data_IF_443033193497
#
_entry.id   IF_443033193497
#
_cell.length_a   1.000
_cell.length_b   1.000
_cell.length_c   1.000
_cell.angle_alpha   90.00
_cell.angle_beta   90.00
_cell.angle_gamma   90.00
#
_symmetry.space_group_name_H-M   'P 1'
#
loop_
_entity.id
_entity.type
_entity.pdbx_description
1 polymer ?
#
# COMPACT_ATOMS: atom_id res chain seq x y z
N UNK A 1 -9.34 -62.65 43.77
CA UNK A 1 -9.51 -62.41 42.29
C UNK A 1 -9.99 -61.23 42.20
N UNK A 2 -9.13 -60.27 41.55
CA UNK A 2 -8.87 -59.23 41.27
C UNK A 2 -8.38 -59.35 39.04
N UNK A 3 -9.33 -59.09 38.39
CA UNK A 3 -9.16 -59.34 37.20
C UNK A 3 -8.93 -58.18 36.79
N UNK A 4 -7.77 -58.11 36.34
CA UNK A 4 -7.12 -56.76 35.21
C UNK A 4 -8.06 -55.98 34.11
N UNK A 5 -8.62 -55.27 34.50
CA UNK A 5 -9.02 -54.05 33.20
C UNK A 5 -7.81 -53.49 32.25
N UNK A 6 -7.24 -53.90 31.19
CA UNK A 6 -6.30 -52.74 30.76
C UNK A 6 -7.03 -52.64 29.50
N UNK A 7 -7.41 -51.10 29.49
CA UNK A 7 -8.12 -50.68 28.80
C UNK A 7 -7.18 -50.33 27.39
N UNK A 8 -7.68 -50.47 25.88
CA UNK A 8 -7.25 -50.50 25.08
C UNK A 8 -6.97 -49.10 24.76
N UNK A 9 -5.99 -48.35 24.69
CA UNK A 9 -6.22 -47.10 24.02
C UNK A 9 -6.24 -46.96 22.62
N UNK A 10 -6.67 -46.33 22.66
CA UNK A 10 -7.15 -46.05 20.75
C UNK A 10 -6.22 -45.77 19.90
N UNK A 11 -5.55 -46.48 18.65
CA UNK A 11 -4.78 -46.27 18.01
C UNK A 11 -5.25 -45.31 17.37
N UNK A 12 -5.05 -43.69 17.52
CA UNK A 12 -5.05 -42.34 16.60
C UNK A 12 -4.12 -42.93 15.39
N UNK A 13 -5.24 -43.24 14.44
CA UNK A 13 -4.34 -43.86 13.08
C UNK A 13 -4.36 -42.22 12.08
N UNK A 14 -3.02 -41.84 12.10
CA UNK A 14 -2.66 -40.69 11.59
C UNK A 14 -3.28 -40.45 10.08
N UNK A 15 -3.93 -39.75 9.59
CA UNK A 15 -4.62 -39.96 8.39
C UNK A 15 -3.08 -39.89 7.53
N UNK A 16 -3.35 -40.59 6.36
CA UNK A 16 -2.03 -41.08 5.55
C UNK A 16 -1.35 -39.97 4.99
N UNK A 17 -0.34 -39.62 5.26
CA UNK A 17 0.15 -38.38 4.76
C UNK A 17 0.43 -38.54 3.49
N UNK A 18 -0.01 -39.28 2.26
CA UNK A 18 0.06 -39.11 0.96
C UNK A 18 -1.25 -38.55 0.84
N UNK A 19 -2.08 -38.26 1.54
CA UNK A 19 -3.46 -37.53 1.09
C UNK A 19 -3.46 -36.46 0.64
N UNK A 20 -2.62 -35.65 1.99
CA UNK A 20 -2.56 -34.24 2.06
C UNK A 20 -1.63 -33.71 0.91
N UNK A 21 -0.81 -34.54 0.38
CA UNK A 21 0.17 -33.82 -0.95
C UNK A 21 -0.60 -33.67 -2.27
N UNK A 22 -1.95 -34.36 -2.48
CA UNK A 22 -2.28 -33.95 -3.40
C UNK A 22 -3.23 -32.64 -3.49
N UNK A 23 -3.52 -32.12 -2.02
CA UNK A 23 -3.71 -30.37 -1.92
C UNK A 23 -3.02 -29.72 -2.30
N UNK A 24 -1.64 -29.90 -1.50
CA UNK A 24 -0.30 -29.11 -1.54
C UNK A 24 -0.06 -29.09 -3.21
N UNK A 25 -0.37 -29.99 -3.62
CA UNK A 25 0.15 -29.85 -5.53
C UNK A 25 -0.16 -29.52 -6.04
N UNK A 26 -1.98 -29.30 -5.84
CA UNK A 26 -2.80 -28.73 -6.31
C UNK A 26 -2.87 -26.68 -6.17
N UNK A 27 -2.61 -26.44 -5.03
CA UNK A 27 -2.01 -25.12 -4.65
C UNK A 27 -0.55 -24.78 -4.98
N UNK A 28 0.16 -25.80 -5.22
CA UNK A 28 1.54 -24.99 -5.65
C UNK A 28 1.19 -24.88 -7.12
N UNK A 29 1.02 -25.77 -8.21
CA UNK A 29 0.57 -25.32 -9.05
C UNK A 29 0.00 -24.27 -9.94
N UNK A 30 -1.10 -23.82 -9.23
CA UNK A 30 -2.08 -22.68 -9.04
C UNK A 30 -0.70 -21.68 -9.00
N UNK A 31 -0.11 -21.39 -7.91
CA UNK A 31 0.82 -20.34 -7.56
C UNK A 31 1.86 -19.84 -8.53
N UNK A 32 2.30 -21.69 -8.89
CA UNK A 32 3.06 -21.46 -10.20
C UNK A 32 2.94 -20.94 -11.28
N UNK A 33 1.55 -21.58 -11.54
CA UNK A 33 1.18 -20.94 -12.96
C UNK A 33 0.43 -19.65 -13.12
N UNK A 34 0.16 -18.69 -11.82
CA UNK A 34 -0.80 -18.11 -12.02
C UNK A 34 0.41 -17.24 -10.64
N UNK A 35 1.16 -17.03 -10.11
CA UNK A 35 2.31 -16.31 -9.77
C UNK A 35 3.78 -16.37 -10.28
N UNK A 36 4.54 -17.47 -10.15
CA UNK A 36 5.61 -17.47 -11.07
C UNK A 36 5.79 -17.18 -12.39
N UNK A 37 5.03 -18.18 -13.42
CA UNK A 37 5.20 -18.19 -14.79
C UNK A 37 4.66 -16.89 -14.84
N UNK A 38 3.75 -15.64 -15.02
CA UNK A 38 3.64 -14.15 -15.53
C UNK A 38 4.87 -13.90 -14.95
N UNK A 39 5.93 -13.58 -13.90
CA UNK A 39 6.82 -12.81 -13.89
C UNK A 39 7.97 -13.35 -14.56
N UNK A 40 8.00 -14.61 -14.64
CA UNK A 40 9.59 -15.00 -15.50
C UNK A 40 9.24 -14.96 -16.38
N UNK A 41 7.79 -14.89 -17.13
CA UNK A 41 7.55 -13.84 -18.92
C UNK A 41 8.08 -12.39 -18.52
N UNK A 42 6.99 -11.97 -17.87
CA UNK A 42 7.98 -10.63 -17.71
C UNK A 42 9.20 -10.32 -17.71
N UNK A 43 9.76 -11.23 -16.99
CA UNK A 43 11.37 -11.34 -16.80
C UNK A 43 11.79 -11.53 -18.45
N UNK A 44 11.17 -12.74 -18.89
CA UNK A 44 12.13 -13.03 -20.68
C UNK A 44 11.98 -11.46 -21.37
N UNK A 45 10.82 -11.10 -21.36
CA UNK A 45 9.99 -9.98 -21.99
C UNK A 45 11.30 -8.46 -21.60
N UNK A 46 11.32 -8.42 -20.85
CA UNK A 46 12.39 -7.57 -20.38
C UNK A 46 13.51 -7.08 -21.08
N UNK A 47 14.09 -8.65 -21.60
CA UNK A 47 15.74 -8.35 -22.45
C UNK A 47 15.36 -8.49 -23.37
N UNK A 48 14.34 -8.11 -24.04
CA UNK A 48 13.60 -7.98 -25.68
C UNK A 48 13.60 -6.24 -25.75
N UNK A 49 13.81 -5.48 -27.09
CA UNK A 49 13.60 -4.69 -27.54
C UNK A 49 12.00 -5.32 -28.48
N UNK A 50 11.07 -4.73 -27.76
CA UNK A 50 9.95 -5.61 -28.47
C UNK A 50 8.43 -4.48 -28.50
N UNK A 51 8.43 -3.57 -29.89
CA UNK A 51 7.21 -3.23 -29.72
C UNK A 51 5.64 -3.68 -31.19
N UNK A 52 4.95 -4.10 -30.72
CA UNK A 52 4.05 -4.33 -31.57
C UNK A 52 3.78 -3.59 -32.96
N UNK A 53 3.60 -2.05 -33.19
CA UNK A 53 3.55 -1.49 -33.70
C UNK A 53 4.99 -1.26 -34.72
N UNK A 54 6.01 -1.55 -34.72
CA UNK A 54 7.47 -1.96 -35.16
C UNK A 54 7.66 -3.42 -35.69
N UNK A 55 6.34 -4.24 -35.58
CA UNK A 55 6.53 -5.71 -35.61
C UNK A 55 8.12 -5.98 -35.29
N UNK A 56 8.85 -6.14 -34.60
CA UNK A 56 10.25 -6.05 -34.73
C UNK A 56 10.67 -6.58 -33.13
N UNK A 57 10.72 -7.59 -33.10
CA UNK A 57 11.52 -8.44 -31.45
C UNK A 57 12.71 -8.56 -31.58
N UNK A 58 13.71 -8.44 -31.20
CA UNK A 58 15.20 -8.28 -30.94
C UNK A 58 15.76 -8.38 -29.50
N UNK A 59 16.62 -9.55 -29.54
CA UNK A 59 17.11 -9.86 -28.28
C UNK A 59 18.29 -8.53 -27.92
N UNK A 60 18.38 -7.72 -27.30
CA UNK A 60 18.77 -6.63 -26.52
C UNK A 60 19.27 -6.61 -24.84
N UNK A 61 19.57 -7.93 -24.48
CA UNK A 61 19.92 -7.86 -22.89
C UNK A 61 20.19 -6.99 -22.36
N UNK A 62 19.94 -5.61 -21.61
CA UNK A 62 19.94 -4.93 -20.75
C UNK A 62 20.13 -3.80 -21.40
N UNK A 63 19.80 -3.50 -22.32
CA UNK A 63 19.65 -2.09 -22.66
C UNK A 63 18.36 -1.53 -23.16
N UNK A 64 16.82 -2.07 -22.18
CA UNK A 64 16.14 -1.94 -22.01
C UNK A 64 16.17 -0.61 -20.24
N UNK A 65 17.15 -1.53 -19.71
CA UNK A 65 17.25 -0.82 -18.34
C UNK A 65 17.84 0.48 -18.55
N UNK A 66 18.66 0.17 -19.24
CA UNK A 66 20.25 1.34 -19.68
C UNK A 66 19.15 2.85 -20.20
N UNK A 67 18.21 2.33 -21.28
CA UNK A 67 17.16 2.96 -21.59
C UNK A 67 16.56 3.96 -20.50
N UNK A 68 16.22 3.12 -19.70
CA UNK A 68 14.88 3.86 -18.14
C UNK A 68 15.99 4.35 -17.36
N UNK A 69 17.08 4.39 -17.02
CA UNK A 69 18.21 4.88 -16.06
C UNK A 69 18.77 6.12 -17.08
N UNK A 70 19.34 6.01 -18.01
CA UNK A 70 19.03 7.36 -18.91
C UNK A 70 18.36 8.25 -19.23
N UNK A 71 16.74 7.96 -19.31
CA UNK A 71 15.93 8.55 -19.92
C UNK A 71 15.21 9.66 -18.72
N UNK A 72 15.82 10.86 -18.72
CA UNK A 72 14.92 11.88 -17.76
C UNK A 72 13.22 12.27 -17.42
N UNK A 73 12.35 10.86 -18.45
CA UNK A 73 11.11 10.75 -18.26
C UNK A 73 10.71 10.13 -17.04
N UNK A 74 11.85 8.65 -17.97
CA UNK A 74 11.06 7.91 -16.38
C UNK A 74 12.16 8.24 -15.37
N UNK A 75 13.10 8.65 -15.04
CA UNK A 75 13.40 9.24 -13.51
C UNK A 75 12.44 10.40 -13.16
N UNK A 76 11.98 11.12 -13.64
CA UNK A 76 11.46 12.06 -12.99
C UNK A 76 9.95 11.32 -12.88
N UNK A 77 9.16 10.26 -13.75
CA UNK A 77 8.28 9.86 -13.18
C UNK A 77 8.56 8.56 -12.05
N UNK A 78 9.31 8.26 -11.64
CA UNK A 78 10.00 7.47 -10.38
C UNK A 78 10.10 8.75 -9.30
N UNK A 79 10.81 9.72 -9.54
CA UNK A 79 10.80 10.81 -8.36
C UNK A 79 9.47 11.68 -8.20
N UNK A 80 8.49 11.56 -9.16
CA UNK A 80 7.20 11.71 -8.49
C UNK A 80 6.80 10.76 -7.63
N UNK A 81 6.90 9.34 -8.20
CA UNK A 81 6.58 8.39 -7.30
C UNK A 81 6.91 8.43 -6.08
N UNK A 82 8.36 8.46 -5.81
CA UNK A 82 8.63 8.88 -4.31
C UNK A 82 8.21 9.82 -4.09
N UNK A 83 7.84 11.42 -4.64
CA UNK A 83 7.39 12.17 -3.82
C UNK A 83 5.91 11.98 -3.59
N UNK A 84 5.18 11.38 -4.08
CA UNK A 84 3.46 10.55 -3.97
C UNK A 84 3.95 9.55 -2.50
N UNK A 85 4.57 8.75 -2.53
CA UNK A 85 4.87 7.62 -1.65
C UNK A 85 4.92 8.56 -0.24
N UNK A 86 5.71 9.21 -0.11
CA UNK A 86 6.36 10.66 0.96
C UNK A 86 5.30 11.02 1.17
N UNK A 87 4.63 11.91 0.68
CA UNK A 87 3.55 12.78 1.19
C UNK A 87 2.07 12.13 1.49
N UNK A 88 1.89 10.54 0.87
CA UNK A 88 1.05 9.87 1.27
C UNK A 88 0.93 9.14 2.79
N UNK A 89 1.89 8.97 2.82
CA UNK A 89 2.75 8.40 4.31
C UNK A 89 2.21 9.28 5.56
N UNK A 90 3.30 10.86 5.25
CA UNK A 90 3.61 11.42 6.28
C UNK A 90 2.11 12.23 6.57
N UNK A 91 1.20 11.96 5.69
CA UNK A 91 -0.36 12.45 6.01
C UNK A 91 -1.22 11.23 6.43
N UNK A 92 -0.97 10.02 6.00
CA UNK A 92 -1.93 8.95 6.24
C UNK A 92 -1.35 8.27 7.67
N UNK A 93 -0.14 7.99 8.02
CA UNK A 93 0.19 7.21 9.59
C UNK A 93 -0.43 8.18 10.63
N UNK A 94 -0.02 9.34 10.33
CA UNK A 94 -0.36 10.15 11.99
C UNK A 94 -2.16 9.97 11.68
N UNK A 95 -2.79 10.31 10.58
CA UNK A 95 -4.34 10.52 10.45
C UNK A 95 -4.69 9.04 10.68
N UNK A 96 -3.87 8.27 10.75
CA UNK A 96 -4.53 7.14 10.82
C UNK A 96 -4.64 6.07 12.42
N UNK A 97 -3.33 6.39 12.58
CA UNK A 97 -2.91 6.47 14.24
C UNK A 97 -3.86 7.40 15.45
N UNK A 98 -3.97 8.61 14.71
CA UNK A 98 -4.93 9.53 15.26
C UNK A 98 -6.44 8.68 15.81
N UNK A 99 -6.93 8.23 14.76
CA UNK A 99 -8.37 8.38 14.43
C UNK A 99 -8.11 6.59 15.21
N UNK A 100 -6.97 6.07 15.35
CA UNK A 100 -7.07 4.60 16.06
C UNK A 100 -7.25 5.09 17.40
N UNK A 101 -6.42 5.83 18.36
CA UNK A 101 -6.66 6.49 19.66
C UNK A 101 -8.02 6.85 19.72
N UNK A 102 -8.39 7.43 18.84
CA UNK A 102 -10.03 8.43 19.25
C UNK A 102 -10.96 6.76 19.27
N UNK A 103 -10.41 5.83 18.36
CA UNK A 103 -11.54 4.60 18.35
C UNK A 103 -11.28 4.02 19.21
N UNK A 104 -10.06 3.96 20.26
CA UNK A 104 -9.68 3.14 21.06
C UNK A 104 -10.61 3.13 22.21
N UNK A 105 -10.95 4.56 22.54
CA UNK A 105 -11.71 4.78 23.80
C UNK A 105 -12.92 4.21 23.77
N UNK A 106 -13.78 4.54 24.83
CA UNK A 106 -15.30 4.09 25.15
C UNK A 106 -16.01 5.26 24.78
N UNK A 107 -17.01 5.48 24.14
CA UNK A 107 -17.70 5.89 23.52
C UNK A 107 -19.13 5.51 22.92
N UNK A 108 -20.04 6.21 23.41
CA UNK A 108 -21.33 5.81 22.85
C UNK A 108 -21.82 6.06 21.09
N UNK A 109 -22.26 4.65 20.19
CA UNK A 109 -21.96 5.45 19.19
C UNK A 109 -20.63 5.00 18.51
N UNK A 110 -18.90 4.29 19.07
CA UNK A 110 -18.04 3.79 18.72
C UNK A 110 -18.36 2.66 17.94
N UNK A 111 -19.27 1.98 17.30
CA UNK A 111 -19.62 0.66 16.96
C UNK A 111 -19.94 1.15 15.42
N UNK A 112 -20.83 2.32 15.14
CA UNK A 112 -21.18 2.83 13.94
C UNK A 112 -20.31 3.77 13.39
N UNK A 113 -19.32 4.91 13.91
CA UNK A 113 -18.19 5.14 13.49
C UNK A 113 -17.02 4.58 13.02
N UNK A 114 -16.85 3.25 13.59
CA UNK A 114 -16.03 1.91 12.69
C UNK A 114 -16.71 1.93 11.32
N UNK A 115 -18.00 1.69 11.68
CA UNK A 115 -18.58 0.94 9.99
C UNK A 115 -18.58 1.84 9.63
N UNK A 116 -18.70 3.40 9.59
CA UNK A 116 -18.52 4.69 8.79
C UNK A 116 -17.04 4.57 8.24
N UNK A 117 -16.42 4.72 9.33
CA UNK A 117 -14.55 4.14 8.46
C UNK A 117 -14.44 3.48 7.47
N UNK A 118 -15.30 2.52 7.49
CA UNK A 118 -14.47 1.39 6.65
C UNK A 118 -15.22 2.01 5.04
N UNK A 119 -16.27 2.24 4.66
CA UNK A 119 -16.94 2.62 4.01
C UNK A 119 -16.51 2.94 2.39
N UNK A 120 -15.38 3.88 2.39
CA UNK A 120 -14.55 4.26 1.56
C UNK A 120 -13.13 3.00 1.44
N UNK A 121 -13.55 2.08 2.01
CA UNK A 121 -12.08 0.72 1.30
C UNK A 121 -13.28 -0.03 0.57
N UNK A 122 -14.48 0.24 0.77
CA UNK A 122 -15.20 -0.92 -0.34
C UNK A 122 -15.39 0.19 -1.72
N UNK A 123 -15.24 1.06 -2.20
CA UNK A 123 -15.00 2.02 -3.67
C UNK A 123 -14.00 1.23 -3.51
N UNK A 124 -14.48 0.69 -5.42
CA UNK A 124 -13.03 0.88 -6.08
C UNK A 124 -12.55 1.98 -6.57
N UNK A 125 -11.06 1.47 -6.55
CA UNK A 125 -10.13 3.18 -6.75
C UNK A 125 -10.82 3.77 -7.90
N UNK A 126 -10.77 3.50 -9.06
CA UNK A 126 -11.37 4.14 -10.22
C UNK A 126 -12.61 5.11 -10.10
N UNK A 127 -13.68 4.85 -9.40
CA UNK A 127 -14.85 5.02 -8.90
C UNK A 127 -14.55 6.35 -8.18
N UNK A 128 -13.29 6.31 -6.88
CA UNK A 128 -12.81 6.86 -6.04
C UNK A 128 -12.38 7.98 -6.81
N UNK A 129 -11.21 8.25 -7.62
CA UNK A 129 -10.79 9.20 -8.46
C UNK A 129 -11.89 9.72 -9.42
N UNK A 130 -12.80 9.27 -9.65
CA UNK A 130 -13.94 9.86 -10.65
C UNK A 130 -14.85 10.68 -9.92
N UNK A 131 -15.25 10.33 -8.73
CA UNK A 131 -15.56 11.22 -7.79
C UNK A 131 -15.14 12.08 -7.21
N UNK A 132 -13.63 12.06 -6.84
CA UNK A 132 -12.86 13.11 -6.21
C UNK A 132 -12.33 14.58 -7.80
N UNK A 133 -12.58 13.40 -8.47
CA UNK A 133 -12.52 14.83 -9.47
C UNK A 133 -13.99 15.69 -9.77
N UNK A 134 -15.10 14.86 -9.67
CA UNK A 134 -16.46 15.89 -9.80
C UNK A 134 -15.74 17.22 -8.48
N UNK A 135 -15.81 16.53 -7.29
CA UNK A 135 -15.86 17.15 -5.89
C UNK A 135 -14.87 18.50 -6.10
N UNK A 136 -13.36 18.24 -6.82
CA UNK A 136 -12.45 18.65 -7.05
C UNK A 136 -12.48 20.04 -8.02
N UNK A 137 -13.59 19.72 -9.34
CA UNK A 137 -13.76 19.98 -10.80
C UNK A 137 -13.58 22.18 -10.40
N UNK A 138 -13.09 22.52 -11.42
CA UNK A 138 -13.46 23.79 -11.12
C UNK A 138 -14.27 24.72 -11.65
N UNK A 139 -15.10 25.35 -10.84
CA UNK A 139 -16.14 26.31 -11.13
C UNK A 139 -17.55 25.61 -10.50
N UNK A 140 -17.79 24.17 -10.34
CA UNK A 140 -18.72 23.49 -10.22
C UNK A 140 -18.56 22.25 -8.97
N UNK A 141 -17.30 21.63 -8.42
CA UNK A 141 -17.29 21.72 -7.46
C UNK A 141 -17.12 21.63 -6.07
N UNK A 142 -17.84 21.07 -5.50
CA UNK A 142 -17.80 20.91 -3.81
C UNK A 142 -16.28 22.09 -3.00
N UNK A 143 -15.11 21.22 -3.22
CA UNK A 143 -13.85 21.76 -2.53
C UNK A 143 -13.35 23.48 -3.09
N UNK A 144 -13.45 23.26 -5.02
CA UNK A 144 -13.31 24.90 -4.94
C UNK A 144 -14.42 25.77 -4.60
N UNK A 145 -15.59 25.16 -4.82
CA UNK A 145 -16.89 26.08 -4.28
C UNK A 145 -16.52 26.18 -2.51
N UNK A 146 -16.34 25.68 -1.70
CA UNK A 146 -15.68 26.17 -0.35
C UNK A 146 -14.65 27.03 0.13
N UNK A 147 -13.79 26.66 -1.21
CA UNK A 147 -12.59 27.77 -1.07
C UNK A 147 -12.56 29.07 -1.43
N UNK A 148 -13.03 28.86 -2.27
CA UNK A 148 -13.57 30.28 -3.35
C UNK A 148 -13.80 31.01 -2.03
N UNK A 149 -14.97 31.01 -1.18
CA UNK A 149 -16.13 31.58 0.02
C UNK A 149 -14.87 32.31 0.80
N UNK A 150 -13.51 31.89 0.88
CA UNK A 150 -12.28 32.18 1.52
C UNK A 150 -11.40 32.67 0.85
N UNK A 151 -11.12 32.61 -0.27
CA UNK A 151 -10.67 33.99 -1.74
C UNK A 151 -9.59 33.00 -2.54
N UNK A 152 -9.31 31.30 -1.92
CA UNK A 152 -8.56 30.73 -2.67
C UNK A 152 -9.10 29.77 -3.71
N UNK A 153 -8.28 30.43 -5.03
CA UNK A 153 -8.50 29.33 -6.23
C UNK A 153 -8.07 28.38 -6.38
N UNK A 154 -8.78 27.47 -6.06
CA UNK A 154 -8.35 26.08 -6.18
C UNK A 154 -8.56 24.80 -7.40
N UNK A 155 -7.63 24.79 -7.89
CA UNK A 155 -8.00 24.29 -9.56
C UNK A 155 -6.73 23.09 -9.65
N UNK A 156 -7.24 22.32 -9.37
CA UNK A 156 -6.19 20.85 -9.64
C UNK A 156 -5.66 20.59 -11.15
N UNK A 157 -6.73 20.52 -12.07
CA UNK A 157 -6.20 20.92 -13.78
C UNK A 157 -5.47 21.98 -13.91
N UNK A 158 -4.91 23.21 -13.14
CA UNK A 158 -4.45 24.16 -13.83
C UNK A 158 -2.81 24.51 -13.06
N UNK A 159 -2.78 23.99 -11.63
CA UNK A 159 -1.77 24.33 -10.30
C UNK A 159 -1.16 22.80 -9.95
N UNK A 160 -0.11 22.82 -10.08
CA UNK A 160 0.81 21.36 -9.61
C UNK A 160 0.10 20.99 -8.34
N UNK A 161 0.66 22.37 -7.40
CA UNK A 161 0.67 21.89 -6.33
C UNK A 161 -0.94 21.63 -5.63
N UNK A 162 -2.07 22.31 -6.36
CA UNK A 162 -3.07 21.93 -6.17
C UNK A 162 -3.61 20.83 -6.54
N UNK A 163 -3.03 19.80 -7.88
CA UNK A 163 -3.17 18.47 -8.49
C UNK A 163 -2.57 17.85 -7.13
N UNK A 164 -1.67 18.01 -6.39
CA UNK A 164 -0.53 17.01 -5.07
C UNK A 164 -1.74 16.42 -4.05
N UNK A 165 -1.96 18.05 -3.57
CA UNK A 165 -3.16 18.27 -2.43
C UNK A 165 -4.06 17.29 -2.82
N UNK A 166 -4.90 17.62 -3.90
CA UNK A 166 -5.93 16.93 -4.41
C UNK A 166 -5.60 15.52 -4.03
N UNK A 167 -4.70 14.89 -5.17
CA UNK A 167 -4.03 13.12 -4.94
C UNK A 167 -3.84 13.08 -3.93
N UNK A 168 -3.19 13.71 -2.65
CA UNK A 168 -2.68 13.04 -1.28
C UNK A 168 -4.25 13.32 -0.49
N UNK A 169 -5.19 13.91 -0.45
CA UNK A 169 -6.33 13.48 0.04
C UNK A 169 -7.56 13.29 -0.41
N UNK A 170 -7.62 13.01 -1.99
CA UNK A 170 -8.07 11.58 -2.06
C UNK A 170 -7.93 10.30 -1.74
N UNK A 171 -6.59 10.49 -1.57
CA UNK A 171 -5.65 8.83 -1.36
C UNK A 171 -6.15 8.21 0.42
N UNK A 172 -5.39 9.43 1.11
CA UNK A 172 -5.91 9.69 2.54
C UNK A 172 -7.23 9.20 2.58
N UNK A 173 -8.36 10.16 2.21
CA UNK A 173 -9.66 9.73 2.36
C UNK A 173 -10.15 7.83 2.17
N UNK A 174 -9.69 7.89 1.03
CA UNK A 174 -9.57 6.25 0.69
C UNK A 174 -8.96 5.35 2.01
N UNK A 175 -7.42 5.59 2.19
CA UNK A 175 -6.80 4.59 2.85
C UNK A 175 -6.16 4.54 4.44
N UNK A 176 -6.41 5.62 4.82
CA UNK A 176 -6.78 6.48 6.13
C UNK A 176 -7.36 5.04 7.24
N UNK A 177 -9.00 4.80 7.22
CA UNK A 177 -9.57 3.54 6.99
C UNK A 177 -8.64 2.39 7.86
N UNK A 178 -8.43 2.08 6.83
CA UNK A 178 -6.99 1.22 6.74
C UNK A 178 -6.06 0.74 7.76
N UNK A 179 -5.30 1.77 8.08
CA UNK A 179 -4.30 2.40 8.43
C UNK A 179 -4.74 2.42 10.22
N UNK A 180 -5.79 2.86 10.27
CA UNK A 180 -6.44 3.32 11.65
C UNK A 180 -6.89 1.71 12.22
N UNK A 181 -7.69 1.50 11.38
CA UNK A 181 -8.25 -0.11 11.35
C UNK A 181 -6.74 -1.48 12.06
N UNK A 182 -5.24 -1.04 11.45
CA UNK A 182 -4.46 -1.77 11.77
C UNK A 182 -3.84 -1.14 12.97
N UNK A 183 -3.53 0.21 12.91
CA UNK A 183 -2.98 0.44 14.50
C UNK A 183 -4.08 0.21 16.00
N UNK A 184 -5.67 0.22 15.51
CA UNK A 184 -6.29 0.01 16.44
C UNK A 184 -6.42 -1.24 16.87
N UNK A 185 -6.17 -2.56 15.94
CA UNK A 185 -5.38 -3.77 16.17
C UNK A 185 -4.06 -3.95 17.22
N UNK A 186 -2.90 -3.10 16.87
CA UNK A 186 -2.50 -3.03 17.68
C UNK A 186 -2.27 -2.32 18.88
N UNK A 187 -3.35 -1.34 19.20
CA UNK A 187 -3.30 -0.76 20.69
C UNK A 187 -4.06 -1.53 21.36
N UNK A 188 -4.61 -1.99 20.96
CA UNK A 188 -5.91 -3.44 21.58
C UNK A 188 -4.85 -4.47 22.44
N UNK A 189 -3.72 -4.64 21.73
CA UNK A 189 -2.78 -5.94 22.11
C UNK A 189 -1.69 -5.65 23.48
N UNK A 190 -1.46 -3.76 23.46
CA UNK A 190 -1.17 -3.45 24.43
C UNK A 190 -1.48 -3.73 26.08
N UNK A 191 -0.53 -4.43 26.59
CA UNK A 191 -1.13 -5.18 28.39
C UNK A 191 -1.30 -4.09 29.00
N UNK A 192 -2.85 -3.94 29.16
CA UNK A 192 -3.66 -3.04 29.95
C UNK A 192 -2.42 -2.46 31.32
N UNK A 193 -1.58 -3.75 32.00
CA UNK A 193 -0.74 -3.60 32.97
C UNK A 193 0.56 -2.36 32.97
N UNK A 194 0.91 -2.36 31.66
CA UNK A 194 1.71 -1.06 31.44
C UNK A 194 1.38 0.09 31.61
N UNK A 195 -0.03 0.53 31.10
CA UNK A 195 -0.49 2.16 30.86
C UNK A 195 -1.21 2.10 32.63
N UNK A 196 -1.02 0.99 33.52
CA UNK A 196 -1.89 1.37 34.96
C UNK A 196 -0.06 1.12 35.90
N UNK A 197 0.74 0.41 35.38
CA UNK A 197 1.65 1.01 36.36
C UNK A 197 2.26 2.73 35.52
N UNK A 198 2.56 3.25 34.70
CA UNK A 198 3.18 4.63 34.52
C UNK A 198 2.11 5.37 35.46
N UNK A 199 0.85 4.81 35.41
CA UNK A 199 -0.49 6.21 35.50
C UNK A 199 -0.13 6.21 37.17
N UNK A 200 0.27 4.61 37.85
CA UNK A 200 0.79 4.78 39.46
C UNK A 200 1.84 5.76 39.78
N UNK A 201 2.89 5.50 38.67
CA UNK A 201 4.11 6.26 38.45
C UNK A 201 4.09 7.81 38.45
N UNK A 202 2.62 8.36 38.06
CA UNK A 202 2.04 9.76 37.92
C UNK A 202 2.52 10.32 36.78
N UNK A 203 2.46 9.23 35.69
CA UNK A 203 3.05 9.45 34.16
C UNK A 203 1.40 10.48 33.54
N UNK A 204 1.67 11.15 32.79
CA UNK A 204 0.18 11.88 32.65
C UNK A 204 -0.06 11.46 30.87
N UNK A 205 -1.11 11.85 30.12
CA UNK A 205 -1.57 10.85 29.45
C UNK A 205 -0.39 10.56 28.12
N UNK A 206 0.07 12.17 27.66
CA UNK A 206 1.24 12.48 26.93
C UNK A 206 2.63 11.41 26.83
N UNK A 207 3.05 11.57 28.23
CA UNK A 207 4.11 10.40 28.56
C UNK A 207 3.42 9.22 28.23
N UNK A 208 2.55 8.70 28.80
CA UNK A 208 2.18 7.09 28.16
C UNK A 208 2.06 6.75 27.10
N UNK A 209 1.55 8.11 26.09
CA UNK A 209 1.59 8.05 24.63
C UNK A 209 3.09 7.66 24.38
N UNK A 210 3.82 8.60 24.32
CA UNK A 210 5.46 8.87 23.94
C UNK A 210 6.02 7.55 24.46
N UNK A 211 6.12 6.97 25.88
CA UNK A 211 6.96 5.91 26.80
C UNK A 211 6.55 5.08 26.82
N UNK A 212 5.34 4.98 26.68
CA UNK A 212 4.66 3.08 26.78
C UNK A 212 3.65 2.81 25.49
N UNK A 213 2.67 3.49 24.64
CA UNK A 213 1.78 3.34 23.77
C UNK A 213 2.62 3.27 22.30
N UNK A 214 3.28 4.44 22.22
CA UNK A 214 4.08 4.45 20.76
C UNK A 214 4.92 3.49 20.44
N UNK A 215 5.76 2.83 21.51
CA UNK A 215 6.80 2.18 21.53
C UNK A 215 6.16 0.61 21.22
N UNK A 216 4.91 0.58 22.19
CA UNK A 216 4.88 -1.13 21.68
C UNK A 216 3.92 -1.07 20.49
N UNK A 217 3.22 0.25 20.10
CA UNK A 217 3.11 -0.25 18.62
C UNK A 217 4.09 0.13 17.60
N UNK A 218 5.34 0.15 17.56
CA UNK A 218 6.43 0.13 16.82
C UNK A 218 6.58 -0.64 15.63
N UNK A 219 6.17 -2.35 16.32
CA UNK A 219 5.88 -3.44 15.33
C UNK A 219 4.71 -3.28 14.26
N UNK A 220 3.46 -2.87 14.49
CA UNK A 220 2.26 -2.45 14.02
C UNK A 220 2.52 -1.77 13.23
N UNK A 221 3.18 -0.74 13.54
CA UNK A 221 3.41 0.70 12.62
C UNK A 221 4.27 0.85 11.30
N UNK A 222 5.51 -0.20 11.85
CA UNK A 222 6.09 -0.93 10.36
C UNK A 222 5.48 -1.23 9.55
N UNK A 223 4.67 -2.42 10.02
CA UNK A 223 4.12 -3.67 9.09
C UNK A 223 3.25 -2.44 8.53
N UNK A 224 2.40 -1.70 8.70
CA UNK A 224 1.55 -0.90 8.46
C UNK A 224 2.20 0.39 7.10
N UNK A 225 3.22 0.76 7.77
CA UNK A 225 4.12 1.57 6.62
C UNK A 225 4.78 0.69 5.35
N UNK A 226 5.10 -0.36 5.43
CA UNK A 226 5.55 -1.64 4.68
C UNK A 226 4.19 -1.82 3.40
N UNK A 227 3.08 -2.43 4.44
CA UNK A 227 2.06 -3.02 3.47
C UNK A 227 1.62 -1.33 2.68
N UNK A 228 1.82 -0.37 3.24
CA UNK A 228 1.06 0.98 2.48
C UNK A 228 2.30 1.42 1.49
N UNK A 229 3.55 1.56 2.01
CA UNK A 229 4.61 1.56 0.41
C UNK A 229 4.37 1.15 -0.30
N UNK A 230 4.35 -1.05 -0.48
CA UNK A 230 3.99 -1.28 -1.46
C UNK A 230 2.71 -1.04 -2.32
N UNK A 231 1.55 -0.40 -1.75
CA UNK A 231 0.26 0.08 -1.86
C UNK A 231 0.63 0.61 -3.12
N UNK A 232 1.29 2.04 -2.32
CA UNK A 232 1.66 3.19 -2.48
C UNK A 232 2.00 3.21 -4.54
N UNK A 233 3.06 2.71 -4.19
CA UNK A 233 3.85 2.16 -5.58
C UNK A 233 2.85 1.54 -6.97
N UNK A 234 1.83 1.04 -6.32
CA UNK A 234 1.23 0.38 -7.29
C UNK A 234 -0.11 1.61 -7.83
N UNK A 235 -0.06 2.49 -7.16
CA UNK A 235 -1.34 3.19 -7.44
C UNK A 235 -1.34 4.05 -8.42
N UNK A 236 -2.73 3.38 -9.32
CA UNK A 236 -2.82 4.05 -11.21
C UNK A 236 -4.30 4.30 -10.80
N UNK A 237 -5.03 3.80 -10.89
CA UNK A 237 -6.08 3.93 -11.17
C UNK A 237 -6.62 5.55 -11.01
N UNK A 238 -7.33 5.69 -9.14
CA UNK A 238 -7.42 6.93 -8.64
C UNK A 238 -6.58 8.09 -9.03
N UNK A 239 -5.51 7.93 -9.29
CA UNK A 239 -4.69 8.77 -9.47
C UNK A 239 -4.81 9.31 -11.15
N UNK A 240 -4.90 8.40 -12.05
CA UNK A 240 -5.17 8.52 -13.26
C UNK A 240 -6.35 8.99 -13.36
N UNK A 241 -7.23 8.52 -12.86
CA UNK A 241 -9.05 9.06 -13.11
C UNK A 241 -9.42 10.78 -12.76
N UNK A 242 -8.65 10.95 -11.22
CA UNK A 242 -8.51 12.50 -11.33
C UNK A 242 -7.12 13.64 -11.31
N UNK A 243 -6.30 13.11 -11.90
CA UNK A 243 -5.44 13.96 -12.88
C UNK A 243 -4.76 14.07 -14.33
N UNK A 244 -5.50 12.40 -14.79
CA UNK A 244 -4.78 12.27 -15.65
C UNK A 244 -2.71 12.55 -15.76
N UNK A 245 -2.21 12.40 -14.63
CA UNK A 245 -0.71 13.08 -14.72
C UNK A 245 -0.47 14.27 -14.57
N UNK A 246 -1.57 15.24 -14.89
CA UNK A 246 -1.37 16.66 -15.07
C UNK A 246 -1.69 17.32 -13.65
N UNK A 247 -1.50 19.08 -13.85
CA UNK A 247 -1.26 19.64 -15.22
C UNK A 247 0.07 19.32 -15.82
N UNK A 248 0.31 19.46 -16.98
CA UNK A 248 1.10 18.84 -17.90
C UNK A 248 1.48 17.44 -17.76
N UNK A 249 2.61 16.82 -16.62
CA UNK A 249 3.34 15.74 -16.36
C UNK A 249 3.40 15.89 -14.68
N UNK A 250 3.13 17.21 -14.36
CA UNK A 250 3.75 17.12 -12.59
C UNK A 250 3.03 16.17 -11.54
N UNK A 251 2.28 15.47 -11.92
CA UNK A 251 1.70 14.07 -11.34
C UNK A 251 1.51 12.61 -11.88
N UNK A 252 2.76 12.71 -12.98
CA UNK A 252 2.39 11.72 -13.93
C UNK A 252 3.80 10.91 -13.35
N UNK A 253 3.46 9.92 -12.29
CA UNK A 253 4.03 8.59 -11.55
C UNK A 253 4.41 7.90 -12.25
N UNK A 254 5.19 6.45 -12.11
CA UNK A 254 6.34 5.29 -12.94
C UNK A 254 4.94 4.63 -13.06
N UNK A 255 3.88 4.42 -12.64
CA UNK A 255 3.27 3.16 -12.90
C UNK A 255 2.17 3.78 -13.88
N UNK A 256 1.93 5.09 -14.29
CA UNK A 256 1.46 5.37 -15.00
C UNK A 256 2.15 5.52 -16.20
N UNK A 257 3.47 5.61 -16.30
CA UNK A 257 4.57 5.70 -17.40
C UNK A 257 4.65 4.04 -17.95
N UNK A 258 4.60 3.23 -16.81
CA UNK A 258 3.98 1.68 -17.27
C UNK A 258 3.05 1.34 -17.98
N UNK A 259 2.18 2.14 -17.54
CA UNK A 259 0.43 1.68 -18.63
C UNK A 259 0.46 2.11 -19.86
N UNK A 260 1.42 3.67 -19.90
CA UNK A 260 1.55 4.48 -20.87
C UNK A 260 2.21 3.55 -22.21
N UNK A 261 3.42 3.26 -21.49
CA UNK A 261 4.34 2.14 -22.18
C UNK A 261 3.96 0.97 -23.05
N UNK A 262 3.16 0.20 -21.71
CA UNK A 262 2.77 -1.11 -22.58
C UNK A 262 1.60 -0.96 -23.73
N UNK A 263 0.56 0.03 -23.08
CA UNK A 263 -1.11 -0.12 -23.80
C UNK A 263 -1.11 1.09 -24.97
N UNK A 264 -0.34 2.01 -24.46
CA UNK A 264 0.00 3.35 -25.46
C UNK A 264 0.39 3.21 -26.92
N UNK A 265 1.97 2.68 -26.26
CA UNK A 265 3.22 3.01 -27.17
C UNK A 265 3.09 1.50 -27.29
N UNK A 266 2.54 0.01 -27.06
CA UNK A 266 2.81 -1.35 -27.04
C UNK A 266 4.22 -1.70 -27.37
N UNK A 267 4.92 -1.02 -26.10
CA UNK A 267 6.26 -1.52 -26.39
C UNK A 267 6.65 -2.15 -24.79
N UNK A 268 5.90 -3.33 -25.23
CA UNK A 268 6.13 -4.46 -24.37
C UNK A 268 7.43 -4.94 -23.91
N UNK A 269 8.71 -4.53 -24.70
CA UNK A 269 9.85 -4.87 -23.75
C UNK A 269 10.43 -3.64 -22.90
N UNK A 270 9.84 -2.46 -23.04
CA UNK A 270 10.18 -1.54 -21.93
C UNK A 270 9.70 -1.37 -21.04
N UNK A 271 8.18 -1.71 -21.16
CA UNK A 271 6.98 -1.65 -20.72
C UNK A 271 7.34 -2.69 -19.05
N UNK A 272 8.01 -4.00 -19.76
CA UNK A 272 8.42 -5.17 -18.85
C UNK A 272 9.90 -5.11 -17.77
N UNK A 273 10.49 -4.13 -18.47
CA UNK A 273 11.49 -3.63 -17.77
C UNK A 273 11.01 -2.77 -17.10
N UNK A 274 10.12 -1.88 -17.03
CA UNK A 274 9.96 -0.45 -16.41
C UNK A 274 9.38 -1.68 -14.66
N UNK A 275 8.43 -2.75 -15.14
CA UNK A 275 8.02 -2.90 -14.47
C UNK A 275 8.63 -3.74 -13.74
N UNK A 276 9.44 -4.44 -13.87
CA UNK A 276 10.18 -5.21 -12.83
C UNK A 276 11.37 -3.99 -12.24
N UNK A 277 11.81 -2.98 -12.67
CA UNK A 277 12.79 -2.03 -12.68
C UNK A 277 12.01 -1.42 -10.60
N UNK A 278 10.27 -1.29 -11.13
CA UNK A 278 9.79 -0.84 -9.94
C UNK A 278 9.52 -1.64 -8.80
N UNK A 279 9.59 -3.41 -9.22
CA UNK A 279 9.39 -4.37 -8.63
C UNK A 279 10.84 -4.52 -7.41
N UNK A 280 11.85 -4.19 -8.22
CA UNK A 280 13.43 -4.14 -7.45
C UNK A 280 12.62 -2.88 -6.34
N UNK A 281 13.38 -2.09 -6.90
CA UNK A 281 13.05 -0.69 -5.79
C UNK A 281 12.02 -1.04 -4.32
N UNK A 282 10.48 -1.68 -4.99
CA UNK A 282 9.51 -2.00 -3.94
C UNK A 282 10.06 -3.27 -3.08
N UNK A 283 11.13 -4.28 -3.47
CA UNK A 283 11.28 -5.29 -2.97
C UNK A 283 12.53 -4.73 -1.78
N UNK A 284 13.52 -3.81 -2.58
CA UNK A 284 14.71 -2.97 -1.81
C UNK A 284 14.40 -2.29 -0.74
N UNK A 285 13.37 -1.65 -1.06
CA UNK A 285 12.75 -0.28 0.28
C UNK A 285 12.16 -1.76 1.62
N UNK A 286 11.22 -2.58 1.01
CA UNK A 286 10.51 -3.50 1.41
C UNK A 286 11.77 -4.30 2.89
N UNK A 287 12.69 -4.63 1.71
CA UNK A 287 13.88 -5.83 2.63
C UNK A 287 14.46 -4.54 3.80
N UNK A 288 15.09 -3.38 3.56
CA UNK A 288 15.42 -2.70 3.92
C UNK A 288 14.14 -2.33 5.59
N UNK A 289 13.14 -1.77 5.32
CA UNK A 289 12.19 -1.82 6.47
C UNK A 289 11.88 -2.84 7.44
N UNK A 290 12.18 -4.22 6.81
CA UNK A 290 11.79 -5.42 7.57
C UNK A 290 13.25 -5.81 8.45
N UNK A 291 14.60 -5.42 7.82
CA UNK A 291 15.86 -5.78 8.25
C UNK A 291 15.91 -4.97 9.57
N UNK A 292 15.33 -3.25 9.44
CA UNK A 292 15.44 -2.65 10.77
C UNK A 292 14.10 -3.07 11.85
N UNK A 293 13.25 -3.89 11.54
CA UNK A 293 12.42 -4.56 12.22
C UNK A 293 12.93 -5.67 13.21
N UNK A 294 13.78 -6.47 12.47
CA UNK A 294 14.67 -7.63 12.94
C UNK A 294 15.26 -7.23 14.17
N UNK A 295 16.45 -6.33 13.32
CA UNK A 295 16.99 -5.62 14.35
C UNK A 295 16.34 -5.15 15.61
N UNK A 296 15.39 -4.60 15.47
CA UNK A 296 14.74 -3.88 16.75
C UNK A 296 14.25 -5.46 17.97
N UNK A 297 14.08 -6.06 17.22
CA UNK A 297 13.28 -7.33 17.75
C UNK A 297 14.26 -8.28 18.74
N UNK A 298 15.51 -8.38 18.13
CA UNK A 298 16.54 -9.10 18.39
C UNK A 298 17.61 -8.16 19.43
N UNK A 299 17.18 -6.48 19.73
CA UNK A 299 17.62 -5.97 20.97
C UNK A 299 16.76 -5.40 21.59
N UNK A 300 15.78 -5.87 21.42
CA UNK A 300 14.62 -6.08 23.16
C UNK A 300 14.96 -7.36 23.70
#
# INVERSE_FOLDING_TARGET
>A
MLGRVYGRTPRVSLPGRFRSWKYLLASVVIFVVFGVLPVLWVLYQSTFVWSAFAGTRRFAELQNYHSIVHSSEHMLALGRTLLFVGLALAVQMPLGLGIALLLNRSFRGRGAVRTLLILPLTIPPVSVGATWLLFMRKGTGFVPGVLDLVGINFAIGENALHAWIGIVLMDAWHWVPLLALIFLAGLTSVPPSLVESAKIDGANRFEIFWHVTLPELKTVGIVALLIRTMDLFRAYDSLWMLTGGGPGSSTFVLNMDIVRTVLNAANYGLGSALSLFTLYIIVVLSWLMVNTLYQEVLAS
#
